data_IF_692303118494
#
_entry.id   IF_692303118494
#
_cell.length_a   1.000
_cell.length_b   1.000
_cell.length_c   1.000
_cell.angle_alpha   90.00
_cell.angle_beta   90.00
_cell.angle_gamma   90.00
#
_symmetry.space_group_name_H-M   'P 1'
#
loop_
_entity.id
_entity.type
_entity.pdbx_description
1 polymer ?
#
# COMPACT_ATOMS: atom_id res chain seq x y z
N UNK A 1 -1.40 19.30 20.34
CA UNK A 1 -1.25 19.69 18.85
C UNK A 1 -1.06 18.75 17.63
N UNK A 2 -2.60 18.77 17.32
CA UNK A 2 -2.76 17.05 16.36
C UNK A 2 -1.89 17.85 15.14
N UNK A 3 -1.41 17.21 14.30
CA UNK A 3 -0.97 17.35 12.51
C UNK A 3 -1.72 17.32 11.84
N UNK A 4 -3.00 17.53 12.23
CA UNK A 4 -4.36 17.93 10.81
C UNK A 4 -4.61 19.01 11.23
N UNK A 5 -4.15 19.74 12.24
CA UNK A 5 -4.09 21.35 12.70
C UNK A 5 -3.21 22.02 12.16
N UNK A 6 -2.04 21.44 12.35
CA UNK A 6 -0.80 22.25 11.68
C UNK A 6 -0.58 22.54 10.04
N UNK A 7 -1.02 21.33 9.34
CA UNK A 7 -1.28 21.58 8.23
C UNK A 7 -2.89 22.16 7.56
N UNK A 8 -4.00 22.30 8.13
CA UNK A 8 -4.20 22.94 8.13
C UNK A 8 -4.31 24.67 8.29
N UNK A 9 -3.52 25.27 9.29
CA UNK A 9 -3.23 26.22 9.40
C UNK A 9 -2.45 26.79 8.10
N UNK A 10 -1.37 25.78 7.83
CA UNK A 10 -0.60 25.89 6.53
C UNK A 10 -1.40 26.62 5.24
N UNK A 11 -2.64 25.12 5.31
CA UNK A 11 -3.46 25.61 3.73
C UNK A 11 -4.05 26.96 4.06
N UNK A 12 -4.36 27.51 5.59
CA UNK A 12 -5.01 28.85 5.59
C UNK A 12 -4.13 29.82 5.16
N UNK A 13 -2.89 29.86 4.75
CA UNK A 13 -2.01 30.80 4.64
C UNK A 13 -1.69 31.39 3.35
N UNK A 14 -2.50 29.83 2.37
CA UNK A 14 -2.77 30.01 1.21
C UNK A 14 -3.77 30.98 0.49
N UNK A 15 -3.68 32.33 -0.68
CA UNK A 15 -4.46 32.78 -0.84
C UNK A 15 -6.01 32.39 -2.36
N UNK A 16 -7.05 32.87 -2.42
CA UNK A 16 -7.56 32.92 -3.89
C UNK A 16 -7.37 31.49 -4.16
N UNK A 17 -7.25 31.71 -5.69
CA UNK A 17 -7.02 30.83 -6.58
C UNK A 17 -6.09 29.70 -5.88
N UNK A 18 -5.36 29.87 -5.40
CA UNK A 18 -4.19 28.46 -4.81
C UNK A 18 -5.26 27.71 -3.88
N UNK A 19 -5.47 28.57 -2.91
CA UNK A 19 -6.57 27.55 -1.75
C UNK A 19 -7.97 26.93 -2.33
N UNK A 20 -8.20 27.61 -3.59
CA UNK A 20 -9.45 26.85 -4.51
C UNK A 20 -8.95 25.64 -5.12
N UNK A 21 -7.91 25.66 -6.03
CA UNK A 21 -7.13 24.51 -6.62
C UNK A 21 -6.84 23.25 -5.75
N UNK A 22 -6.26 23.85 -4.72
CA UNK A 22 -6.12 22.71 -3.37
C UNK A 22 -6.77 21.88 -2.74
N UNK A 23 -8.13 22.14 -2.75
CA UNK A 23 -9.23 21.87 -1.96
C UNK A 23 -10.13 21.14 -3.31
N UNK A 24 -10.15 21.75 -5.00
CA UNK A 24 -10.32 20.48 -5.78
C UNK A 24 -9.66 19.54 -5.70
N UNK A 25 -8.20 19.47 -5.61
CA UNK A 25 -7.31 18.35 -5.74
C UNK A 25 -7.21 17.54 -4.76
N UNK A 26 -8.14 18.07 -3.78
CA UNK A 26 -8.50 17.11 -2.58
C UNK A 26 -9.67 16.33 -2.53
N UNK A 27 -10.53 17.19 -3.26
CA UNK A 27 -11.92 17.05 -3.37
C UNK A 27 -12.10 15.36 -4.42
N UNK A 28 -11.04 15.24 -5.56
CA UNK A 28 -11.19 14.88 -6.69
C UNK A 28 -9.89 13.22 -5.94
N UNK A 29 -9.49 13.52 -4.70
CA UNK A 29 -8.79 12.23 -4.80
C UNK A 29 -9.77 11.42 -3.77
N UNK A 30 -10.16 12.18 -2.87
CA UNK A 30 -11.33 11.68 -1.57
C UNK A 30 -12.66 11.59 -2.47
N UNK A 31 -13.08 11.65 -3.51
CA UNK A 31 -13.74 11.22 -3.72
C UNK A 31 -14.37 10.18 -4.01
N UNK A 32 -13.17 9.07 -4.24
CA UNK A 32 -14.00 7.18 -3.93
C UNK A 32 -14.38 7.16 -2.14
N UNK A 33 -14.15 8.13 -0.95
CA UNK A 33 -14.53 7.80 -0.24
C UNK A 33 -15.94 8.08 0.26
N UNK A 34 -16.71 8.88 -0.94
CA UNK A 34 -18.24 9.04 -1.04
C UNK A 34 -18.88 7.52 -0.95
N UNK A 35 -18.37 6.46 -1.27
CA UNK A 35 -18.80 5.45 -1.52
C UNK A 35 -18.96 5.09 -0.25
N UNK A 36 -20.44 4.66 0.59
CA UNK A 36 -20.67 4.48 2.03
C UNK A 36 -19.23 2.68 2.24
N UNK A 37 -19.80 1.65 1.46
CA UNK A 37 -19.19 0.72 1.57
C UNK A 37 -17.29 1.07 1.42
N UNK A 38 -16.71 1.93 1.18
CA UNK A 38 -15.58 2.18 1.04
C UNK A 38 -15.02 2.50 2.48
N UNK A 39 -15.99 3.54 3.21
CA UNK A 39 -16.09 4.38 4.12
C UNK A 39 -15.53 3.22 5.16
N UNK A 40 -16.77 2.35 5.03
CA UNK A 40 -16.92 1.85 5.93
C UNK A 40 -15.61 0.34 6.10
N UNK A 41 -15.31 -0.41 5.42
CA UNK A 41 -14.52 -1.27 5.14
C UNK A 41 -12.68 -0.13 5.80
N UNK A 42 -12.86 0.91 5.47
CA UNK A 42 -11.58 1.67 5.89
C UNK A 42 -11.92 2.34 7.10
N UNK A 43 -12.90 2.46 8.39
CA UNK A 43 -13.20 2.76 9.31
C UNK A 43 -12.54 2.05 10.54
N UNK A 44 -12.08 1.02 10.14
CA UNK A 44 -11.08 0.26 11.11
C UNK A 44 -10.13 -0.98 10.73
N UNK A 45 -9.23 -0.86 11.26
CA UNK A 45 -7.98 -2.51 11.16
C UNK A 45 -8.22 -3.06 11.16
N UNK A 46 -9.40 -4.07 10.24
CA UNK A 46 -9.51 -5.53 10.40
C UNK A 46 -8.24 -6.33 10.22
N UNK A 47 -7.44 -5.87 9.41
CA UNK A 47 -6.41 -6.68 8.45
C UNK A 47 -5.37 -7.04 9.74
N UNK A 48 -4.76 -6.47 10.89
CA UNK A 48 -3.87 -6.07 11.49
C UNK A 48 -2.60 -6.93 10.47
N UNK A 49 -2.13 -5.76 9.65
CA UNK A 49 -1.31 -6.29 9.00
C UNK A 49 -0.22 -6.58 9.08
N UNK A 50 0.51 -5.84 10.65
CA UNK A 50 1.24 -5.95 11.54
C UNK A 50 1.59 -7.08 12.46
N UNK A 51 0.54 -8.14 12.35
CA UNK A 51 0.84 -9.40 12.73
C UNK A 51 1.37 -10.47 11.52
N UNK A 52 1.01 -10.22 10.46
CA UNK A 52 1.46 -10.88 9.68
C UNK A 52 3.34 -11.10 10.09
N UNK A 53 3.42 -12.81 9.50
CA UNK A 53 4.83 -12.86 10.08
C UNK A 53 5.33 -13.11 11.47
N UNK A 54 4.31 -13.09 12.33
CA UNK A 54 4.58 -13.71 14.23
C UNK A 54 3.87 -14.53 13.69
N UNK A 55 3.08 -15.35 13.32
CA UNK A 55 2.36 -15.97 13.38
C UNK A 55 1.99 -16.80 12.03
N UNK A 56 1.55 -18.22 11.84
CA UNK A 56 1.29 -18.72 10.02
C UNK A 56 -0.30 -18.20 10.12
N UNK A 57 -0.19 -17.41 8.79
CA UNK A 57 -1.61 -16.79 8.79
C UNK A 57 -1.36 -16.45 7.02
N UNK A 58 -2.77 -16.74 6.55
CA UNK A 58 -3.39 -16.42 4.99
C UNK A 58 -4.23 -14.95 4.78
N UNK A 59 -3.71 -14.56 3.95
CA UNK A 59 -4.21 -13.52 3.64
C UNK A 59 -5.00 -13.04 2.53
N UNK A 60 -5.82 -13.08 2.19
CA UNK A 60 -6.23 -12.98 0.63
C UNK A 60 -6.77 -11.69 0.31
N UNK A 61 -6.39 -10.94 -0.87
CA UNK A 61 -6.93 -9.05 -1.46
C UNK A 61 -7.36 -9.78 -2.74
N UNK A 62 -8.38 -9.70 -2.74
CA UNK A 62 -9.76 -9.93 -3.95
C UNK A 62 -10.38 -8.92 -5.00
N UNK A 63 -9.13 -8.64 -6.14
CA UNK A 63 -9.52 -7.43 -6.98
C UNK A 63 -10.50 -7.81 -7.84
N UNK A 64 -11.10 -6.77 -8.65
CA UNK A 64 -11.78 -7.13 -9.86
C UNK A 64 -11.06 -7.21 -10.69
N UNK A 65 -11.02 -7.26 -12.20
CA UNK A 65 -9.90 -7.75 -13.11
C UNK A 65 -10.65 -6.63 -14.15
N UNK A 66 -11.72 -6.41 -14.04
CA UNK A 66 -12.93 -5.00 -14.87
C UNK A 66 -12.82 -3.86 -14.66
N UNK A 67 -12.98 -3.71 -12.94
CA UNK A 67 -12.95 -2.23 -12.54
C UNK A 67 -11.83 -2.15 -11.82
N UNK A 68 -10.87 -1.19 -12.28
CA UNK A 68 -9.91 -0.35 -11.88
C UNK A 68 -10.10 0.83 -10.33
N UNK A 69 -11.27 0.78 -10.37
CA UNK A 69 -11.84 2.28 -9.00
C UNK A 69 -10.83 1.80 -7.91
N UNK A 70 -11.01 0.63 -7.68
CA UNK A 70 -10.54 0.29 -6.26
C UNK A 70 -8.85 -0.39 -5.87
N UNK A 71 -8.50 -0.03 -7.15
CA UNK A 71 -7.04 -0.55 -7.41
C UNK A 71 -5.83 -0.13 -6.21
N UNK A 72 -6.37 1.39 -6.65
CA UNK A 72 -5.52 2.68 -5.73
C UNK A 72 -5.51 1.48 -3.82
N UNK A 73 -6.56 1.22 -3.64
CA UNK A 73 -6.90 0.23 -2.15
C UNK A 73 -5.85 -0.78 -2.05
N UNK A 74 -5.59 -1.24 -3.01
CA UNK A 74 -4.72 -2.73 -2.90
C UNK A 74 -3.25 -2.28 -3.36
N UNK A 75 -3.08 -0.92 -3.61
CA UNK A 75 -1.59 -0.46 -3.32
C UNK A 75 -1.32 -0.22 -2.49
N UNK A 76 -1.76 1.21 -1.68
CA UNK A 76 -1.95 1.13 -0.57
C UNK A 76 -1.83 -0.24 0.52
N UNK A 77 -2.49 -1.21 0.34
CA UNK A 77 -1.87 -2.66 1.71
C UNK A 77 -0.79 -2.78 1.05
N UNK A 78 -0.18 -2.90 0.16
CA UNK A 78 0.98 -3.68 0.04
C UNK A 78 1.76 -2.60 0.25
N UNK A 79 1.85 -1.40 -0.05
CA UNK A 79 3.16 -0.48 0.48
C UNK A 79 2.54 -0.58 2.14
N UNK A 80 1.74 -0.57 2.39
CA UNK A 80 1.78 -0.76 4.27
C UNK A 80 2.43 -1.85 4.80
N UNK A 81 1.86 -2.87 4.00
CA UNK A 81 2.58 -4.17 4.53
C UNK A 81 4.05 -4.57 4.45
N UNK A 82 4.32 -4.12 3.02
CA UNK A 82 5.86 -4.16 3.19
C UNK A 82 6.31 -3.20 4.18
N UNK A 83 6.22 -2.13 4.49
CA UNK A 83 7.00 -1.23 5.20
C UNK A 83 6.63 -1.41 6.38
N UNK A 84 5.45 -2.13 6.95
CA UNK A 84 5.49 -2.91 8.42
C UNK A 84 6.41 -3.81 8.57
N UNK A 85 6.01 -5.09 7.67
CA UNK A 85 7.06 -6.01 7.74
C UNK A 85 8.26 -5.88 7.95
N UNK A 86 8.81 -4.99 6.86
CA UNK A 86 10.59 -4.16 6.87
C UNK A 86 10.65 -4.11 8.29
N UNK A 87 10.24 -3.14 9.26
CA UNK A 87 10.41 -2.49 9.99
C UNK A 87 10.21 -3.69 11.60
N UNK A 88 9.16 -3.93 11.33
CA UNK A 88 9.17 -5.15 12.32
C UNK A 88 10.49 -6.37 12.62
N UNK A 89 10.76 -6.77 10.89
CA UNK A 89 11.88 -7.39 10.93
C UNK A 89 13.10 -6.86 11.44
N UNK A 90 13.60 -5.57 11.07
CA UNK A 90 14.49 -4.72 11.67
C UNK A 90 14.29 -4.37 13.05
N UNK A 91 13.52 -4.12 13.53
CA UNK A 91 13.10 -2.82 15.00
C UNK A 91 13.14 -4.65 15.78
N UNK A 92 12.20 -5.48 15.68
CA UNK A 92 11.61 -6.40 16.78
C UNK A 92 12.63 -7.44 16.77
N UNK A 93 12.75 -7.85 15.25
CA UNK A 93 13.23 -9.54 15.26
C UNK A 93 14.90 -9.49 14.68
N UNK A 94 15.08 -8.37 14.49
CA UNK A 94 16.81 -8.11 14.41
C UNK A 94 17.34 -8.82 12.69
N UNK A 95 16.04 -8.53 12.08
CA UNK A 95 16.41 -8.59 10.46
C UNK A 95 16.15 -9.38 10.04
N UNK A 96 15.41 -10.82 10.64
CA UNK A 96 14.31 -11.76 9.91
C UNK A 96 13.34 -11.80 10.98
N UNK A 97 12.17 -12.09 10.12
CA UNK A 97 10.65 -12.24 10.92
C UNK A 97 10.32 -14.04 11.04
N UNK A 98 9.76 -13.68 12.52
CA UNK A 98 9.84 -15.72 12.87
C UNK A 98 9.05 -16.40 12.30
N UNK A 99 8.08 -16.17 11.18
CA UNK A 99 7.46 -16.79 10.13
C UNK A 99 8.05 -16.22 8.86
N UNK A 100 8.04 -17.05 7.93
CA UNK A 100 8.26 -16.35 6.29
C UNK A 100 6.98 -16.39 5.83
N UNK A 101 6.99 -15.11 5.55
CA UNK A 101 5.58 -14.36 4.37
C UNK A 101 6.05 -14.58 2.81
N UNK A 102 5.48 -14.94 2.31
CA UNK A 102 5.32 -15.15 0.98
C UNK A 102 4.05 -14.23 0.65
N UNK A 103 4.32 -14.16 -0.80
CA UNK A 103 3.49 -12.99 -1.68
C UNK A 103 3.67 -13.36 -2.70
N UNK A 104 2.07 -13.58 -2.99
CA UNK A 104 1.50 -14.52 -4.13
C UNK A 104 0.56 -13.69 -5.01
N UNK A 105 0.89 -12.49 -6.24
CA UNK A 105 0.46 -11.98 -6.57
C UNK A 105 0.04 -12.26 -8.01
N UNK A 106 -1.15 -12.03 -8.55
CA UNK A 106 -1.76 -11.97 -9.94
C UNK A 106 -2.00 -10.87 -10.39
N UNK A 107 -1.87 -11.51 -11.70
CA UNK A 107 -2.42 -10.00 -12.26
C UNK A 107 -1.50 -8.34 -11.95
N UNK A 108 -0.27 -8.45 -11.46
CA UNK A 108 0.13 -7.79 -10.74
C UNK A 108 0.17 -6.01 -11.56
N UNK A 109 0.38 -6.03 -12.76
CA UNK A 109 0.03 -4.80 -13.83
C UNK A 109 -1.10 -4.00 -13.31
N UNK A 110 -2.44 -4.74 -12.96
CA UNK A 110 -3.77 -4.34 -11.84
C UNK A 110 -3.67 -3.78 -10.88
N UNK A 111 -2.56 -3.79 -10.10
CA UNK A 111 -2.56 -3.33 -8.55
C UNK A 111 -1.94 -1.64 -8.71
N UNK A 112 -1.80 -1.63 -9.87
CA UNK A 112 -0.82 0.35 -9.52
C UNK A 112 -0.05 0.39 -9.00
N UNK A 113 1.10 1.78 -9.01
CA UNK A 113 1.79 1.79 -8.15
C UNK A 113 2.36 1.27 -7.58
N UNK A 114 3.26 0.13 -6.65
CA UNK A 114 3.38 0.14 -5.27
C UNK A 114 4.62 0.47 -5.45
N UNK A 115 5.04 1.81 -3.78
CA UNK A 115 6.16 2.82 -3.69
C UNK A 115 7.96 1.63 -3.98
N UNK A 116 7.99 1.70 -4.81
CA UNK A 116 9.35 1.11 -5.27
C UNK A 116 10.41 1.11 -4.04
N UNK A 117 10.75 1.74 -2.98
CA UNK A 117 11.49 1.54 -2.17
C UNK A 117 11.31 0.69 -1.03
N UNK A 118 9.41 0.64 -0.41
CA UNK A 118 9.30 -0.88 0.26
C UNK A 118 9.26 -1.94 -0.45
N UNK A 119 9.21 -2.39 -1.71
CA UNK A 119 9.13 -3.57 -2.38
C UNK A 119 10.31 -4.14 -2.37
N UNK A 120 11.48 -3.28 -2.67
CA UNK A 120 13.32 -3.17 -2.76
C UNK A 120 13.75 -3.81 -1.34
N UNK A 121 13.67 -3.07 -0.52
CA UNK A 121 13.72 -3.28 1.15
C UNK A 121 13.05 -4.57 1.56
N UNK A 122 11.74 -5.12 0.87
CA UNK A 122 11.34 -6.18 1.28
C UNK A 122 11.50 -7.63 0.92
N UNK A 123 12.06 -7.48 -0.34
CA UNK A 123 12.81 -8.46 -0.89
C UNK A 123 14.01 -9.02 -0.60
N UNK A 124 15.09 -7.57 -0.24
CA UNK A 124 16.12 -7.66 0.29
C UNK A 124 16.64 -7.93 2.16
N UNK A 125 15.28 -7.61 2.53
CA UNK A 125 15.08 -7.86 3.92
C UNK A 125 14.26 -8.87 4.00
N UNK A 126 13.91 -9.51 3.10
CA UNK A 126 12.83 -11.56 3.56
C UNK A 126 13.53 -12.33 2.41
N UNK A 127 15.18 -11.95 2.21
CA UNK A 127 15.63 -12.95 1.33
C UNK A 127 15.22 -13.89 0.18
N UNK A 128 14.02 -13.42 -0.33
CA UNK A 128 13.29 -14.08 -1.16
C UNK A 128 14.08 -13.91 -3.09
N UNK A 129 14.47 -15.12 -2.90
CA UNK A 129 14.51 -15.38 -4.30
C UNK A 129 13.69 -15.57 -5.18
N UNK A 130 12.90 -15.14 -6.13
CA UNK A 130 11.82 -14.54 -6.96
C UNK A 130 10.60 -15.40 -6.30
N UNK A 131 9.56 -14.68 -5.35
CA UNK A 131 8.43 -15.04 -5.08
C UNK A 131 7.27 -13.95 -5.01
N UNK A 132 7.45 -13.15 -6.84
CA UNK A 132 6.47 -12.79 -6.71
C UNK A 132 5.98 -13.80 -7.97
N UNK A 133 5.03 -14.69 -7.93
CA UNK A 133 4.70 -15.00 -9.08
C UNK A 133 3.96 -14.72 -9.67
N UNK A 134 4.13 -13.43 -10.85
CA UNK A 134 3.68 -12.93 -12.09
C UNK A 134 2.65 -14.00 -13.09
N UNK A 135 2.06 -13.89 -13.23
CA UNK A 135 1.12 -14.76 -14.82
C UNK A 135 2.19 -14.48 -15.62
N UNK A 136 2.23 -15.38 -16.66
CA UNK A 136 3.38 -15.21 -18.06
C UNK A 136 2.83 -13.61 -18.81
N UNK A 137 2.07 -12.80 -19.11
CA UNK A 137 1.97 -11.57 -19.26
C UNK A 137 2.96 -10.93 -19.45
N UNK A 138 3.39 -10.48 -17.89
CA UNK A 138 4.37 -9.96 -17.31
C UNK A 138 5.18 -10.03 -16.20
N UNK A 139 6.27 -10.53 -17.31
CA UNK A 139 7.34 -10.98 -16.73
C UNK A 139 8.36 -10.17 -15.69
N UNK A 140 8.93 -10.04 -14.56
CA UNK A 140 9.44 -9.64 -13.46
C UNK A 140 10.65 -8.47 -13.78
N UNK A 141 10.97 -9.25 -15.22
CA UNK A 141 12.23 -8.33 -15.63
C UNK A 141 11.53 -6.86 -16.74
N UNK A 142 10.02 -6.53 -16.62
CA UNK A 142 9.58 -6.02 -17.24
C UNK A 142 9.28 -4.67 -16.66
N UNK A 143 8.82 -5.28 -15.09
CA UNK A 143 8.90 -4.46 -14.04
C UNK A 143 10.25 -3.68 -13.57
N UNK A 144 11.14 -4.84 -13.11
CA UNK A 144 12.10 -3.78 -12.69
C UNK A 144 12.76 -3.41 -13.81
N UNK A 145 12.74 -3.26 -15.09
CA UNK A 145 13.25 -1.82 -15.93
C UNK A 145 12.28 -0.32 -15.76
N UNK A 146 11.67 -0.44 -15.39
CA UNK A 146 10.41 0.43 -15.12
C UNK A 146 11.03 1.06 -13.85
N UNK A 147 11.57 0.50 -13.15
CA UNK A 147 12.18 0.98 -11.92
C UNK A 147 13.93 1.52 -11.60
#
# INVERSE_FOLDING_TARGET
DHFAVRQYAKYKLSAGKTAKSILVSCGARLAPFDIKELREITAYDELELDTLGDKKTALFLIMSDTDATFNFLISMVYTQLFNLLCEKADDVYGGRLPVHVRCLIDECANIGQIRNHSLRRFTKTMQIPSLVTATPRYSWAALNRRL
#
